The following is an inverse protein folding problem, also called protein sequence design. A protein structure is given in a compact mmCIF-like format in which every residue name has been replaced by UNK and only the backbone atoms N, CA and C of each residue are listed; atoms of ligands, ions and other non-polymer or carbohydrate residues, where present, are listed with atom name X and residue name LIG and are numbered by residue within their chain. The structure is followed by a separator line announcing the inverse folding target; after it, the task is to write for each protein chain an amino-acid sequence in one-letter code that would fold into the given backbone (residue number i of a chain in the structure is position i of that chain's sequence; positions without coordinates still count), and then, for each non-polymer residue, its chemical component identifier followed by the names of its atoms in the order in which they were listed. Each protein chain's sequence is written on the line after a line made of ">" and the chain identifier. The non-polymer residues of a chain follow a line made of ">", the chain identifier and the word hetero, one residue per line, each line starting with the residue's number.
data_IF_487169034462
#
_entry.id   IF_487169034462
#
_cell.length_a   1.000
_cell.length_b   1.000
_cell.length_c   1.000
_cell.angle_alpha   90.00
_cell.angle_beta   90.00
_cell.angle_gamma   90.00
#
_symmetry.space_group_name_H-M   'P 1'
#
loop_
_entity.id
_entity.type
_entity.pdbx_description
1 polymer ?
#
# COMPACT_ATOMS: atom_id res chain seq x y z
N UNK A 1 24.99 5.06 -41.71
CA UNK A 1 23.54 5.62 -42.58
C UNK A 1 22.76 5.69 -41.23
N UNK A 2 22.71 7.05 -40.44
CA UNK A 2 22.01 7.46 -38.97
C UNK A 2 20.49 7.63 -39.28
N UNK A 3 19.81 6.81 -38.64
CA UNK A 3 18.22 7.18 -38.73
C UNK A 3 18.10 8.03 -37.54
N UNK A 4 16.95 9.01 -37.86
CA UNK A 4 16.07 9.87 -36.86
C UNK A 4 15.73 9.39 -36.09
N UNK A 5 15.53 9.66 -34.98
CA UNK A 5 15.37 9.56 -33.64
C UNK A 5 13.87 10.65 -33.20
N UNK A 6 12.83 10.00 -32.93
CA UNK A 6 11.42 10.68 -33.22
C UNK A 6 11.16 11.23 -32.02
N UNK A 7 10.86 12.42 -32.16
CA UNK A 7 10.68 13.16 -31.01
C UNK A 7 9.41 12.74 -29.80
N UNK A 8 9.37 12.29 -28.80
CA UNK A 8 8.01 12.17 -28.09
C UNK A 8 7.08 13.55 -27.76
N UNK A 9 5.88 14.00 -27.93
CA UNK A 9 5.48 15.35 -27.58
C UNK A 9 5.56 15.87 -26.56
N UNK A 10 6.10 16.79 -25.80
CA UNK A 10 5.80 17.41 -24.49
C UNK A 10 4.38 17.43 -24.10
N UNK A 11 3.47 17.09 -23.09
CA UNK A 11 1.97 17.60 -22.62
C UNK A 11 2.47 18.61 -21.88
N UNK A 12 1.62 19.74 -22.46
CA UNK A 12 1.68 21.29 -21.51
C UNK A 12 1.09 20.75 -20.12
N UNK A 13 1.19 21.55 -19.21
CA UNK A 13 0.40 21.69 -17.95
C UNK A 13 -1.02 21.88 -18.31
N UNK A 14 -1.66 21.31 -17.57
CA UNK A 14 -3.13 21.91 -17.37
C UNK A 14 -3.09 23.36 -16.04
N UNK A 15 -3.89 23.91 -16.48
CA UNK A 15 -4.17 24.90 -15.35
C UNK A 15 -5.35 25.19 -14.94
N UNK A 16 -5.58 25.14 -13.69
CA UNK A 16 -7.05 24.57 -12.85
C UNK A 16 -7.06 25.70 -12.52
N UNK A 17 -8.25 26.83 -13.13
CA UNK A 17 -8.78 27.99 -12.80
C UNK A 17 -9.49 27.60 -11.57
N UNK A 18 -9.33 28.01 -10.44
CA UNK A 18 -10.57 27.68 -9.43
C UNK A 18 -11.20 29.14 -9.24
N UNK A 19 -12.61 29.24 -9.48
CA UNK A 19 -13.11 30.31 -9.15
C UNK A 19 -13.75 30.55 -7.46
N UNK A 20 -13.45 30.91 -7.42
CA UNK A 20 -13.38 32.04 -5.51
C UNK A 20 -15.07 32.64 -5.82
N UNK A 21 -16.55 32.11 -5.25
CA UNK A 21 -17.56 32.69 -5.06
C UNK A 21 -17.32 33.27 -3.90
N UNK A 22 -17.62 34.86 -3.89
CA UNK A 22 -17.66 35.92 -3.03
C UNK A 22 -18.78 36.30 -2.95
N UNK A 23 -19.30 35.27 -1.14
CA UNK A 23 -20.13 35.96 0.00
C UNK A 23 -20.73 37.27 0.33
N UNK A 24 -21.77 38.04 -0.53
CA UNK A 24 -21.85 39.34 -0.30
C UNK A 24 -22.70 39.34 1.05
N UNK A 25 -21.77 40.51 2.30
CA UNK A 25 -22.74 40.07 3.23
C UNK A 25 -24.10 41.42 2.92
N UNK A 26 -25.00 41.39 3.03
CA UNK A 26 -26.24 42.18 2.65
C UNK A 26 -26.37 42.45 4.33
N UNK A 27 -26.07 44.21 4.35
CA UNK A 27 -25.97 44.82 5.38
C UNK A 27 -28.13 45.05 5.25
N UNK A 28 -28.43 45.20 6.09
CA UNK A 28 -30.12 45.60 6.50
C UNK A 28 -30.33 46.91 7.00
N UNK A 29 -30.66 47.73 6.83
CA UNK A 29 -30.50 49.03 7.54
C UNK A 29 -31.53 48.87 9.27
N UNK A 30 -31.59 49.32 10.19
CA UNK A 30 -31.41 50.43 11.43
C UNK A 30 -32.99 49.86 11.58
N UNK A 31 -32.90 49.49 12.81
CA UNK A 31 -34.29 50.07 14.24
C UNK A 31 -33.91 50.77 15.08
N UNK A 32 -34.21 51.98 15.12
CA UNK A 32 -33.98 52.95 16.19
C UNK A 32 -35.59 52.68 17.36
N UNK A 33 -35.32 53.08 18.38
CA UNK A 33 -36.20 52.97 19.41
C UNK A 33 -35.83 53.66 20.32
N UNK A 34 -35.76 55.12 21.11
CA UNK A 34 -36.07 55.48 21.84
C UNK A 34 -35.97 55.39 23.42
N UNK A 35 -35.13 55.71 24.43
CA UNK A 35 -35.17 55.72 26.15
C UNK A 35 -36.29 56.37 25.93
N UNK A 36 -37.23 56.31 27.06
CA UNK A 36 -37.95 57.35 27.29
C UNK A 36 -38.80 56.07 29.16
N UNK A 37 -38.62 57.32 29.63
CA UNK A 37 -38.79 57.21 31.33
C UNK A 37 -40.42 56.70 31.51
N UNK A 38 -40.35 55.51 32.62
CA UNK A 38 -41.27 55.33 34.35
C UNK A 38 -43.05 56.15 33.76
N UNK A 39 -43.56 55.41 35.29
CA UNK A 39 -43.41 54.66 35.85
C UNK A 39 -44.55 53.18 35.91
N UNK A 40 -44.70 52.29 37.03
CA UNK A 40 -45.59 50.86 36.91
C UNK A 40 -46.82 51.48 37.44
N UNK A 41 -48.17 50.40 37.39
CA UNK A 41 -48.25 48.86 37.37
C UNK A 41 -49.44 48.40 36.57
N UNK A 42 -49.35 47.18 36.02
CA UNK A 42 -50.42 46.27 36.53
C UNK A 42 -49.93 44.72 35.76
N UNK A 43 -49.78 43.73 36.48
CA UNK A 43 -50.06 42.37 36.47
C UNK A 43 -50.98 42.05 35.62
N UNK A 44 -50.36 41.44 34.22
CA UNK A 44 -51.47 40.52 33.46
C UNK A 44 -50.31 39.62 32.91
N UNK A 45 -50.57 38.51 33.40
CA UNK A 45 -50.09 37.03 32.54
C UNK A 45 -49.01 36.72 31.76
N UNK A 46 -48.04 35.83 32.77
CA UNK A 46 -47.45 35.21 32.43
C UNK A 46 -47.96 34.87 30.76
N UNK A 47 -47.14 35.00 29.68
CA UNK A 47 -47.42 34.16 28.46
C UNK A 47 -46.64 32.50 28.65
N UNK A 48 -47.63 31.41 28.34
CA UNK A 48 -47.42 30.03 28.34
C UNK A 48 -45.81 30.42 27.50
N UNK A 49 -45.25 28.82 29.01
CA UNK A 49 -43.79 28.77 27.96
C UNK A 49 -43.87 27.90 26.58
N UNK A 50 -42.90 29.32 25.71
CA UNK A 50 -42.74 28.66 24.54
C UNK A 50 -41.98 27.35 24.65
N UNK A 51 -42.56 25.92 24.53
CA UNK A 51 -42.40 24.15 24.16
C UNK A 51 -41.57 24.14 23.27
N UNK A 52 -40.50 24.82 23.74
CA UNK A 52 -39.06 24.24 22.65
C UNK A 52 -39.19 22.68 21.91
N UNK A 53 -39.29 22.18 21.08
CA UNK A 53 -39.35 21.43 20.35
C UNK A 53 -38.21 20.21 20.57
N UNK A 54 -38.36 19.31 21.54
CA UNK A 54 -37.37 18.61 21.26
C UNK A 54 -37.53 17.08 20.79
N UNK A 55 -36.15 16.98 20.45
CA UNK A 55 -36.01 15.48 19.61
C UNK A 55 -36.27 14.25 20.17
N UNK A 56 -37.55 13.38 19.35
CA UNK A 56 -38.42 12.26 19.79
C UNK A 56 -36.85 11.48 20.23
N UNK A 57 -37.50 10.41 21.09
CA UNK A 57 -36.67 9.48 21.67
C UNK A 57 -36.31 8.15 20.79
N UNK A 58 -36.65 8.33 20.02
CA UNK A 58 -36.32 7.34 18.65
C UNK A 58 -36.78 7.46 17.43
N UNK A 59 -36.13 7.35 16.46
CA UNK A 59 -35.78 7.77 14.94
C UNK A 59 -37.38 7.88 14.75
N UNK A 60 -37.94 9.32 14.26
CA UNK A 60 -38.79 9.19 13.84
C UNK A 60 -39.39 9.03 11.80
N UNK A 61 -40.37 8.26 11.57
CA UNK A 61 -40.54 8.25 10.60
C UNK A 61 -40.47 8.87 9.40
N UNK A 62 -39.97 9.00 8.34
CA UNK A 62 -40.09 9.85 7.38
C UNK A 62 -41.28 10.05 6.86
N UNK A 63 -41.58 11.35 6.48
CA UNK A 63 -42.63 11.62 6.31
C UNK A 63 -44.07 11.93 7.25
N UNK A 64 -43.83 11.65 8.25
CA UNK A 64 -44.56 11.47 9.37
C UNK A 64 -44.79 13.59 10.01
N UNK A 65 -45.47 13.54 10.59
CA UNK A 65 -45.56 15.06 10.87
C UNK A 65 -45.03 15.09 12.26
N UNK A 66 -44.31 16.81 11.96
CA UNK A 66 -43.57 17.11 12.73
C UNK A 66 -43.60 18.64 13.30
N UNK A 67 -43.30 19.22 14.67
CA UNK A 67 -43.40 20.89 14.76
C UNK A 67 -42.01 21.55 15.28
N UNK A 68 -42.32 22.27 14.12
CA UNK A 68 -40.92 23.15 14.26
C UNK A 68 -39.81 22.82 13.48
N UNK A 69 -39.02 23.94 13.61
CA UNK A 69 -37.63 23.37 12.72
C UNK A 69 -36.51 22.81 13.58
N UNK A 70 -36.62 21.27 13.51
CA UNK A 70 -35.52 20.56 14.52
C UNK A 70 -34.78 19.64 13.35
N UNK A 71 -33.16 19.14 13.77
CA UNK A 71 -32.19 18.32 14.00
C UNK A 71 -32.28 17.47 14.60
N UNK A 72 -32.18 16.37 14.96
CA UNK A 72 -32.08 15.39 15.56
C UNK A 72 -31.22 14.59 14.74
N UNK A 73 -29.81 13.82 15.80
CA UNK A 73 -28.99 13.07 15.23
C UNK A 73 -29.56 11.65 16.26
N UNK A 74 -29.47 10.51 15.30
CA UNK A 74 -29.68 9.52 16.04
C UNK A 74 -28.87 7.97 15.30
N UNK A 75 -27.99 7.30 15.97
CA UNK A 75 -26.96 6.50 15.71
C UNK A 75 -25.25 7.26 15.67
N UNK A 76 -24.86 7.08 16.69
CA UNK A 76 -23.22 7.32 16.18
C UNK A 76 -22.56 6.45 15.88
N UNK A 77 -22.80 5.44 15.01
CA UNK A 77 -21.98 4.86 14.54
C UNK A 77 -22.48 4.95 12.95
N UNK A 78 -23.36 5.44 12.69
CA UNK A 78 -23.89 6.03 11.43
C UNK A 78 -24.82 7.05 11.66
N UNK A 79 -24.20 8.55 11.48
CA UNK A 79 -25.05 10.14 11.51
C UNK A 79 -25.70 9.54 10.34
N UNK A 80 -27.51 9.14 11.33
CA UNK A 80 -28.66 9.59 11.05
C UNK A 80 -29.28 10.93 11.21
N UNK A 81 -29.53 11.62 10.20
CA UNK A 81 -29.87 13.30 10.66
C UNK A 81 -31.26 13.60 10.46
N UNK A 82 -32.29 13.17 10.90
CA UNK A 82 -33.86 13.14 10.90
C UNK A 82 -33.89 15.05 11.05
N UNK A 83 -34.38 15.28 10.66
CA UNK A 83 -34.86 17.20 10.32
C UNK A 83 -36.31 17.47 9.87
N UNK A 84 -36.97 18.42 10.64
CA UNK A 84 -38.40 18.45 10.53
C UNK A 84 -38.34 19.38 9.34
N UNK A 85 -38.62 19.28 8.34
CA UNK A 85 -38.90 20.71 7.51
C UNK A 85 -40.15 20.47 6.94
N UNK A 86 -40.88 21.78 6.42
CA UNK A 86 -42.32 22.53 5.94
C UNK A 86 -43.48 21.43 6.40
N UNK A 87 -43.38 21.29 8.14
CA UNK A 87 -44.21 20.31 9.03
C UNK A 87 -44.11 18.77 9.22
N UNK A 88 -42.67 18.13 8.19
CA UNK A 88 -42.86 17.01 7.63
C UNK A 88 -41.35 16.19 8.25
N UNK A 89 -40.93 15.06 8.98
CA UNK A 89 -39.69 14.41 8.88
C UNK A 89 -39.00 14.35 8.03
N UNK A 90 -37.68 14.46 7.21
CA UNK A 90 -36.64 14.28 6.40
C UNK A 90 -35.98 13.30 7.09
N UNK A 91 -34.96 12.60 6.41
CA UNK A 91 -34.09 12.08 6.84
C UNK A 91 -32.57 12.18 5.83
N UNK A 92 -31.73 12.63 6.01
CA UNK A 92 -30.33 12.60 5.47
C UNK A 92 -29.16 11.03 6.00
N UNK A 93 -28.75 10.81 5.22
CA UNK A 93 -28.04 9.28 5.87
C UNK A 93 -26.89 10.07 5.32
N UNK A 94 -26.02 9.91 6.10
CA UNK A 94 -24.21 10.57 6.23
C UNK A 94 -23.53 9.03 5.87
N UNK A 95 -23.97 7.64 5.52
CA UNK A 95 -23.53 6.65 5.35
C UNK A 95 -22.40 6.68 3.86
N UNK A 96 -20.81 7.03 4.44
CA UNK A 96 -19.63 6.87 3.40
C UNK A 96 -19.28 4.91 4.57
N UNK A 97 -19.63 4.07 3.98
CA UNK A 97 -19.27 3.01 4.22
C UNK A 97 -17.75 2.90 3.82
N UNK A 98 -17.17 2.06 4.75
CA UNK A 98 -15.13 2.15 4.64
C UNK A 98 -15.32 1.19 3.17
N UNK A 99 -14.59 1.82 2.76
CA UNK A 99 -14.02 1.21 1.11
C UNK A 99 -13.73 -0.16 1.40
N UNK A 100 -14.41 -1.07 0.67
CA UNK A 100 -14.36 -2.60 0.66
C UNK A 100 -13.36 -2.79 -0.41
N UNK A 101 -11.92 -3.61 0.85
CA UNK A 101 -11.33 -3.70 0.32
C UNK A 101 -10.82 -5.24 -1.17
N UNK A 102 -11.11 -4.59 -2.26
CA UNK A 102 -11.12 -5.29 -3.38
C UNK A 102 -10.06 -6.48 -3.31
N UNK A 103 -9.19 -6.82 -2.18
CA UNK A 103 -8.43 -8.18 -2.50
C UNK A 103 -8.92 -8.90 -1.67
N UNK A 104 -8.89 -10.10 -2.25
CA UNK A 104 -9.01 -11.26 -1.26
C UNK A 104 -8.23 -11.40 0.02
N UNK A 105 -8.35 -12.07 1.34
CA UNK A 105 -7.47 -12.38 2.29
C UNK A 105 -6.59 -13.33 1.76
N UNK A 106 -6.97 -14.46 0.69
CA UNK A 106 -5.96 -15.21 0.56
C UNK A 106 -5.47 -15.14 -1.06
N UNK A 107 -4.27 -15.59 -1.14
CA UNK A 107 -4.02 -14.89 -2.81
C UNK A 107 -4.40 -16.20 -3.87
N UNK A 108 -5.31 -15.50 -4.50
CA UNK A 108 -6.20 -16.72 -5.40
C UNK A 108 -4.99 -17.28 -6.25
N UNK A 109 -5.74 -18.33 -7.22
CA UNK A 109 -4.88 -18.92 -7.49
C UNK A 109 -4.92 -18.31 -9.38
N UNK A 110 -3.90 -18.32 -9.59
CA UNK A 110 -3.69 -18.11 -11.38
C UNK A 110 -4.75 -18.86 -11.96
N UNK A 111 -5.72 -17.64 -12.85
CA UNK A 111 -6.67 -17.98 -13.54
C UNK A 111 -7.98 -18.10 -12.77
N UNK A 112 -7.83 -17.87 -11.63
CA UNK A 112 -9.34 -17.59 -10.88
C UNK A 112 -10.08 -16.68 -10.95
N UNK A 113 -11.17 -16.37 -11.34
CA UNK A 113 -12.26 -15.05 -11.53
C UNK A 113 -12.21 -13.83 -10.85
N UNK A 114 -12.20 -13.01 -11.43
CA UNK A 114 -12.54 -11.78 -10.49
C UNK A 114 -13.16 -10.56 -11.04
N UNK A 115 -13.57 -9.69 -10.28
CA UNK A 115 -14.81 -9.21 -10.94
C UNK A 115 -14.53 -7.13 -11.18
N UNK A 116 -12.80 -7.15 -10.56
CA UNK A 116 -12.37 -5.84 -10.76
C UNK A 116 -11.19 -5.46 -10.77
N UNK A 117 -10.53 -4.64 -11.84
CA UNK A 117 -8.85 -4.54 -12.62
C UNK A 117 -8.45 -4.30 -10.61
N UNK A 118 -7.59 -4.77 -10.25
CA UNK A 118 -6.93 -4.23 -9.15
C UNK A 118 -5.58 -5.03 -9.01
N UNK A 119 -4.79 -5.03 -7.96
CA UNK A 119 -3.47 -5.38 -7.77
C UNK A 119 -3.15 -5.55 -6.16
N UNK A 120 -3.04 -6.95 -5.45
CA UNK A 120 -2.92 -6.99 -4.63
C UNK A 120 -1.59 -7.69 -4.20
N UNK A 121 -0.69 -7.33 -3.02
CA UNK A 121 0.62 -7.85 -2.20
C UNK A 121 -0.07 -9.26 -1.46
N UNK A 122 0.71 -10.20 -1.70
CA UNK A 122 0.39 -11.54 -0.25
C UNK A 122 1.60 -11.95 0.34
N UNK A 123 1.97 -12.50 1.30
CA UNK A 123 3.11 -12.81 1.76
C UNK A 123 2.45 -14.08 2.14
N UNK A 124 3.16 -15.18 0.80
CA UNK A 124 3.09 -16.35 0.82
C UNK A 124 4.31 -17.13 1.17
N UNK A 125 4.28 -18.35 2.23
CA UNK A 125 5.01 -19.52 2.58
C UNK A 125 5.39 -20.52 1.28
N UNK A 126 6.30 -21.23 0.61
CA UNK A 126 6.07 -21.65 -0.53
C UNK A 126 7.06 -22.92 0.39
N UNK A 127 7.27 -23.49 1.94
CA UNK A 127 8.17 -23.83 2.61
C UNK A 127 9.87 -23.74 2.73
N UNK A 128 9.80 -22.09 2.20
CA UNK A 128 11.53 -21.79 2.26
C UNK A 128 11.30 -20.26 2.69
N UNK A 129 10.75 -20.04 4.03
CA UNK A 129 10.38 -18.83 4.45
C UNK A 129 8.87 -18.19 3.77
N UNK A 130 8.91 -17.15 4.62
CA UNK A 130 7.62 -15.96 3.71
C UNK A 130 7.84 -15.14 2.49
N UNK A 131 7.65 -15.16 1.37
CA UNK A 131 7.89 -14.42 0.42
C UNK A 131 6.60 -13.77 -0.49
N UNK A 132 6.99 -12.43 -0.52
CA UNK A 132 5.61 -11.88 -1.20
C UNK A 132 5.56 -12.04 -2.67
N UNK A 133 4.34 -12.49 -3.21
CA UNK A 133 3.48 -12.49 -4.11
C UNK A 133 2.86 -11.39 -4.40
N UNK A 134 2.86 -11.00 -5.77
CA UNK A 134 1.88 -10.48 -6.24
C UNK A 134 0.72 -10.41 -7.30
N UNK A 135 -0.62 -10.37 -7.25
CA UNK A 135 -1.63 -11.26 -7.73
C UNK A 135 -2.41 -9.69 -8.34
N UNK A 136 -2.73 -9.93 -9.78
CA UNK A 136 -3.33 -8.93 -10.60
C UNK A 136 -4.52 -9.11 -11.38
N UNK A 137 -5.38 -8.65 -10.82
CA UNK A 137 -6.89 -8.83 -12.12
C UNK A 137 -6.86 -8.31 -13.40
N UNK A 138 -7.49 -8.58 -14.10
CA UNK A 138 -7.65 -8.05 -14.98
C UNK A 138 -9.44 -7.70 -15.42
N UNK A 139 -9.76 -7.81 -14.35
CA UNK A 139 -11.35 -7.80 -14.34
C UNK A 139 -12.35 -9.12 -14.94
N UNK A 140 -11.08 -9.54 -15.55
CA UNK A 140 -12.26 -11.52 -15.41
C UNK A 140 -11.17 -12.62 -14.97
N UNK A 141 -9.88 -12.33 -14.80
CA UNK A 141 -8.90 -13.38 -14.43
C UNK A 141 -7.99 -13.01 -13.51
N UNK A 142 -7.73 -13.78 -12.52
CA UNK A 142 -6.15 -13.34 -11.76
C UNK A 142 -4.62 -13.66 -12.32
N UNK A 143 -4.29 -13.15 -12.32
CA UNK A 143 -2.72 -13.49 -12.66
C UNK A 143 -2.07 -13.68 -11.62
N UNK A 144 -1.27 -14.21 -11.50
CA UNK A 144 -0.45 -14.37 -9.84
C UNK A 144 1.47 -13.95 -10.47
N UNK A 145 2.10 -12.92 -10.44
CA UNK A 145 3.34 -13.18 -10.34
C UNK A 145 4.09 -13.14 -9.10
N UNK A 146 4.99 -14.03 -9.04
CA UNK A 146 5.43 -14.41 -7.71
C UNK A 146 6.90 -15.27 -7.78
N UNK A 147 7.78 -15.67 -7.20
CA UNK A 147 8.56 -16.51 -7.33
C UNK A 147 8.28 -18.16 -7.13
N UNK A 148 8.07 -19.28 -8.28
CA UNK A 148 7.22 -19.78 -7.86
C UNK A 148 8.96 -21.16 -7.30
N UNK A 149 9.69 -20.80 -7.30
CA UNK A 149 10.69 -21.41 -7.29
C UNK A 149 11.30 -21.07 -5.89
N UNK A 150 11.62 -22.05 -4.88
CA UNK A 150 12.17 -22.12 -3.30
C UNK A 150 13.77 -22.15 -3.17
N UNK A 151 14.27 -21.75 -4.49
CA UNK A 151 16.00 -21.11 -4.67
C UNK A 151 15.68 -19.56 -4.92
N UNK A 152 15.30 -19.39 -3.74
CA UNK A 152 15.72 -17.36 -3.46
C UNK A 152 17.34 -17.13 -4.12
N UNK A 153 16.99 -16.01 -4.93
CA UNK A 153 18.55 -15.45 -5.84
C UNK A 153 19.46 -15.54 -4.65
N UNK A 154 20.87 -15.92 -4.51
CA UNK A 154 21.62 -15.86 -3.91
C UNK A 154 21.71 -14.52 -3.35
N UNK A 155 21.73 -14.80 -1.93
CA UNK A 155 22.20 -13.51 -1.05
C UNK A 155 23.68 -12.54 -1.68
N UNK A 156 23.19 -11.29 -1.77
CA UNK A 156 24.41 -10.40 -2.20
C UNK A 156 24.98 -10.14 -0.90
N UNK A 157 24.63 -9.77 0.22
CA UNK A 157 25.36 -9.43 1.22
C UNK A 157 26.48 -10.71 1.36
N UNK A 158 26.79 -11.43 0.93
CA UNK A 158 27.70 -12.68 0.87
C UNK A 158 29.22 -12.17 0.49
N UNK A 159 29.38 -11.31 -0.81
CA UNK A 159 30.32 -10.96 -1.36
C UNK A 159 31.19 -10.08 -0.67
N UNK A 160 30.34 -9.27 0.06
CA UNK A 160 30.91 -8.32 1.71
C UNK A 160 32.24 -8.92 2.39
N UNK A 161 32.08 -9.83 3.05
CA UNK A 161 32.45 -10.51 3.76
C UNK A 161 34.33 -10.64 3.06
N UNK A 162 34.94 -10.66 4.11
CA UNK A 162 36.67 -11.06 3.17
C UNK A 162 37.28 -11.56 3.85
N UNK A 163 36.79 -12.57 5.20
CA UNK A 163 37.45 -13.53 5.55
C UNK A 163 36.39 -14.69 5.70
N UNK A 164 36.98 -15.83 5.61
CA UNK A 164 36.43 -17.03 6.00
C UNK A 164 35.10 -17.11 7.47
N UNK A 165 36.28 -16.26 8.77
CA UNK A 165 35.50 -16.42 9.57
C UNK A 165 34.30 -15.13 9.75
N UNK A 166 34.65 -14.16 9.01
CA UNK A 166 33.23 -13.45 8.91
C UNK A 166 32.31 -14.55 8.03
N UNK A 167 32.42 -14.99 7.06
CA UNK A 167 31.39 -15.43 5.96
C UNK A 167 30.88 -16.63 6.86
N UNK A 168 31.86 -17.65 7.56
CA UNK A 168 31.38 -18.67 8.31
C UNK A 168 30.23 -18.53 9.38
N UNK A 169 30.15 -17.07 9.82
CA UNK A 169 29.22 -17.00 10.55
C UNK A 169 27.77 -16.39 10.62
N UNK A 170 27.59 -16.66 9.03
CA UNK A 170 26.17 -16.37 8.08
C UNK A 170 26.11 -17.79 7.58
N UNK A 171 24.64 -18.37 8.08
CA UNK A 171 24.39 -19.61 7.73
C UNK A 171 23.96 -19.47 6.15
N UNK A 172 24.02 -18.52 5.53
CA UNK A 172 23.35 -18.00 3.99
C UNK A 172 24.42 -18.51 2.62
N UNK A 173 25.96 -18.06 3.81
CA UNK A 173 26.69 -17.92 3.09
C UNK A 173 28.20 -19.10 2.93
N UNK A 174 28.72 -19.34 2.44
CA UNK A 174 30.22 -20.47 2.44
C UNK A 174 30.90 -19.74 1.98
N UNK A 175 32.22 -20.09 2.42
CA UNK A 175 33.29 -19.28 1.80
C UNK A 175 34.00 -21.03 0.91
N UNK A 176 34.14 -20.41 -0.31
CA UNK A 176 35.02 -21.39 -1.29
C UNK A 176 36.39 -20.49 -1.01
N UNK A 177 37.69 -21.46 -1.41
CA UNK A 177 38.64 -21.73 -2.21
C UNK A 177 38.49 -22.38 -3.51
N UNK A 178 39.41 -21.49 -4.09
CA UNK A 178 40.05 -22.36 -5.57
C UNK A 178 40.33 -24.05 -5.69
N UNK A 179 39.59 -24.28 -6.42
CA UNK A 179 40.16 -25.79 -7.19
C UNK A 179 40.92 -25.90 -8.00
N UNK A 180 41.63 -27.21 -8.14
CA UNK A 180 42.73 -27.34 -9.35
C UNK A 180 41.92 -27.62 -10.63
N UNK A 181 40.67 -28.25 -11.03
CA UNK A 181 40.06 -28.33 -12.15
C UNK A 181 39.32 -26.77 -12.85
N UNK A 182 39.79 -26.40 -14.12
CA UNK A 182 39.31 -25.46 -15.08
C UNK A 182 37.85 -25.17 -15.67
N UNK A 183 37.15 -24.33 -15.20
CA UNK A 183 37.63 -23.08 -15.08
C UNK A 183 37.55 -22.70 -12.99
N UNK A 184 38.46 -22.47 -12.67
CA UNK A 184 38.55 -22.12 -11.36
C UNK A 184 38.48 -20.68 -10.79
N UNK A 185 38.20 -20.74 -9.30
CA UNK A 185 37.76 -19.38 -8.88
C UNK A 185 39.15 -18.25 -9.17
N UNK A 186 38.91 -17.34 -9.14
CA UNK A 186 40.08 -16.25 -9.27
C UNK A 186 40.73 -16.11 -8.52
N UNK A 187 40.24 -16.14 -7.31
CA UNK A 187 40.84 -16.27 -5.65
C UNK A 187 39.71 -16.29 -5.05
N UNK A 188 40.06 -16.97 -3.27
CA UNK A 188 39.40 -17.84 -2.03
C UNK A 188 38.43 -16.37 -1.71
N UNK A 189 37.29 -16.13 -1.97
CA UNK A 189 36.10 -15.61 -1.86
C UNK A 189 34.65 -16.20 -0.69
N UNK A 190 33.52 -15.54 -0.47
CA UNK A 190 32.43 -15.81 0.15
C UNK A 190 30.98 -15.93 -1.01
N UNK A 191 30.94 -16.43 -0.72
CA UNK A 191 29.39 -16.92 -1.74
C UNK A 191 28.30 -17.45 -1.44
N UNK A 192 27.01 -17.22 -1.91
CA UNK A 192 25.72 -18.01 -0.91
C UNK A 192 26.06 -19.58 -1.10
N UNK A 193 25.30 -19.59 -0.13
CA UNK A 193 25.42 -21.64 0.62
C UNK A 193 24.26 -21.86 -1.17
N UNK A 194 23.39 -21.80 -1.80
CA UNK A 194 22.34 -21.19 -2.77
C UNK A 194 23.59 -21.13 -3.68
N UNK A 195 23.38 -22.17 -4.72
CA UNK A 195 23.74 -22.65 -6.07
C UNK A 195 23.32 -21.03 -7.35
N UNK A 196 23.54 -20.63 -7.69
CA UNK A 196 22.89 -19.85 -9.14
C UNK A 196 22.49 -20.90 -10.24
N UNK A 197 21.48 -20.43 -11.12
CA UNK A 197 20.89 -21.45 -12.12
C UNK A 197 21.04 -20.89 -13.36
N UNK A 198 20.98 -19.17 -13.03
CA UNK A 198 21.53 -18.59 -14.54
C UNK A 198 21.87 -17.13 -14.63
N UNK A 199 22.32 -16.67 -14.96
CA UNK A 199 22.82 -15.04 -14.91
C UNK A 199 21.86 -13.76 -14.26
N UNK A 200 20.66 -14.24 -14.60
CA UNK A 200 19.71 -13.45 -13.59
C UNK A 200 19.50 -13.62 -12.48
N UNK A 201 19.67 -14.63 -11.60
CA UNK A 201 19.93 -15.30 -10.75
C UNK A 201 21.31 -14.00 -9.61
N UNK A 202 22.44 -13.87 -10.48
CA UNK A 202 23.21 -12.63 -9.49
C UNK A 202 23.25 -12.13 -8.98
N UNK A 203 23.17 -11.50 -7.83
CA UNK A 203 22.57 -10.03 -7.49
C UNK A 203 23.66 -9.12 -7.57
N UNK A 204 24.69 -9.24 -8.15
CA UNK A 204 25.38 -8.43 -8.24
C UNK A 204 25.76 -8.12 -10.10
N UNK A 205 25.54 -6.31 -9.61
CA UNK A 205 25.15 -5.81 -11.28
C UNK A 205 26.28 -5.99 -12.20
N UNK A 206 26.51 -6.77 -13.32
CA UNK A 206 27.26 -7.85 -14.55
C UNK A 206 27.70 -9.17 -14.01
N UNK A 207 27.44 -9.22 -12.66
CA UNK A 207 27.67 -10.82 -12.29
C UNK A 207 27.29 -11.56 -14.01
N UNK A 208 27.82 -13.01 -13.88
CA UNK A 208 27.62 -13.96 -14.64
C UNK A 208 27.44 -15.76 -13.81
N UNK A 209 26.36 -16.55 -13.71
CA UNK A 209 26.47 -17.58 -13.17
C UNK A 209 27.64 -18.54 -13.65
N UNK A 210 28.78 -18.92 -12.86
CA UNK A 210 29.59 -19.56 -13.80
C UNK A 210 29.71 -20.96 -12.20
N UNK A 211 29.90 -22.20 -13.34
CA UNK A 211 30.48 -23.74 -12.85
C UNK A 211 31.41 -23.06 -12.39
N UNK A 212 32.42 -23.36 -11.34
CA UNK A 212 33.68 -23.64 -10.92
C UNK A 212 34.47 -24.58 -10.40
N UNK A 213 35.38 -24.92 -10.66
CA UNK A 213 35.77 -25.57 -9.34
C UNK A 213 36.56 -25.52 -8.39
N UNK A 214 36.05 -26.00 -7.26
CA UNK A 214 36.53 -25.31 -5.66
C UNK A 214 37.63 -26.64 -4.59
N UNK A 215 38.43 -26.40 -4.10
CA UNK A 215 38.93 -26.98 -3.23
C UNK A 215 37.94 -27.17 -1.46
N UNK A 216 37.17 -27.51 -1.40
CA UNK A 216 36.89 -28.12 0.10
C UNK A 216 37.34 -28.24 0.78
N UNK A 217 38.80 -29.08 0.73
CA UNK A 217 39.70 -29.68 1.39
C UNK A 217 40.39 -29.05 1.08
N UNK A 218 40.94 -27.73 1.02
CA UNK A 218 41.45 -26.48 1.13
C UNK A 218 43.24 -26.61 1.52
N UNK A 219 42.96 -27.47 2.88
CA UNK A 219 44.33 -28.23 3.72
C UNK A 219 45.09 -29.37 3.42
N UNK A 220 44.35 -30.07 2.09
CA UNK A 220 44.81 -31.14 1.56
C UNK A 220 45.39 -30.74 0.35
N UNK A 221 46.31 -32.29 -0.06
CA UNK A 221 46.59 -32.01 -1.89
C UNK A 221 45.32 -31.30 -2.93
N UNK A 222 45.89 -30.86 -3.63
CA UNK A 222 43.96 -30.15 -4.30
C UNK A 222 43.16 -31.26 -5.07
N UNK A 223 43.77 -32.23 -5.53
CA UNK A 223 43.46 -33.25 -5.99
C UNK A 223 42.67 -34.39 -5.33
N UNK A 224 42.50 -33.93 -3.84
CA UNK A 224 41.69 -34.97 -3.55
C UNK A 224 40.41 -34.92 -3.39
N UNK A 225 40.24 -34.04 -3.38
CA UNK A 225 38.73 -33.22 -3.00
C UNK A 225 37.67 -32.31 -3.87
N UNK A 226 38.54 -32.06 -5.50
CA UNK A 226 37.98 -31.41 -6.29
C UNK A 226 36.36 -31.32 -6.55
N UNK A 227 35.61 -30.30 -5.97
CA UNK A 227 34.03 -30.54 -6.96
C UNK A 227 34.16 -28.81 -7.16
N UNK A 228 32.85 -29.10 -8.49
CA UNK A 228 32.20 -27.51 -9.21
C UNK A 228 31.13 -27.60 -8.52
N UNK A 229 30.90 -26.32 -8.39
CA UNK A 229 29.85 -25.51 -7.68
C UNK A 229 29.57 -24.44 -8.87
N UNK A 230 28.18 -24.25 -9.11
CA UNK A 230 27.61 -22.96 -9.58
C UNK A 230 27.44 -21.50 -8.63
N UNK A 231 28.33 -20.68 -9.10
CA UNK A 231 28.41 -19.02 -8.35
C UNK A 231 28.22 -18.15 -8.95
N UNK A 232 28.05 -17.29 -8.50
CA UNK A 232 28.44 -15.67 -9.11
C UNK A 232 29.04 -14.99 -8.82
N UNK A 233 29.46 -14.90 -9.97
CA UNK A 233 31.13 -14.45 -10.45
C UNK A 233 31.13 -13.26 -10.90
N UNK A 234 31.59 -12.16 -10.51
CA UNK A 234 31.77 -10.75 -11.24
C UNK A 234 33.29 -11.20 -12.56
N UNK A 235 32.60 -10.18 -13.57
CA UNK A 235 33.62 -10.31 -14.38
C UNK A 235 34.73 -9.78 -13.98
N UNK A 236 36.28 -10.17 -14.34
CA UNK A 236 37.58 -9.43 -13.76
C UNK A 236 37.38 -8.26 -14.86
N UNK A 237 37.99 -7.25 -13.86
CA UNK A 237 38.50 -6.08 -14.58
C UNK A 237 39.28 -6.42 -15.60
N UNK A 238 39.23 -5.97 -16.76
CA UNK A 238 40.07 -5.96 -17.72
C UNK A 238 41.66 -5.70 -17.68
#
# INVERSE_FOLDING_TARGET
>A
MSFPRKQKPRRKPFVVTVAQAATAVVLLPGCITTVTSNPPPTETENPPPVETPECPATPPDTNTPCTGPLSCEYNDACVEVYYCEEGTWHMTSGCNPPPVDPCPSEAPASGALCSYVTTCSYTVDYGCGPQEQTASCDGAVWTTEGISTCNPPPPDYCVSYKNETECGADAGCRWLVPGCGMPALPEAGCFAVTDCTGDFDCPISGGTCQEVSINPCHNQPCNTCGMTVSVCVTPAAP
#
